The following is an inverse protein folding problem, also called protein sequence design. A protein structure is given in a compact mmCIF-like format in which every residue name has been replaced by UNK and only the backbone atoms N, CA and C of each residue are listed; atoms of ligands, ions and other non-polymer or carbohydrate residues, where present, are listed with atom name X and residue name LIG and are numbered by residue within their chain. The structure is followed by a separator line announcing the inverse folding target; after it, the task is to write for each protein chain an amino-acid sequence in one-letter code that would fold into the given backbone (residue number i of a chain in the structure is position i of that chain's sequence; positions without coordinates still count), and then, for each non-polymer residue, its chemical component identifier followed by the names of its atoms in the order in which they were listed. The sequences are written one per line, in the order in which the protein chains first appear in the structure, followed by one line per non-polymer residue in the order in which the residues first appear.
data_IF_241059728534
#
_entry.id   IF_241059728534
#
_cell.length_a   1.000
_cell.length_b   1.000
_cell.length_c   1.000
_cell.angle_alpha   90.00
_cell.angle_beta   90.00
_cell.angle_gamma   90.00
#
_symmetry.space_group_name_H-M   'P 1'
#
loop_
_entity.id
_entity.type
_entity.pdbx_description
1 polymer ?
#
# COMPACT_ATOMS: atom_id res chain seq x y z
N UNK A 1 -6.32 29.12 10.30
CA UNK A 1 -7.22 29.44 9.34
C UNK A 1 -6.46 28.64 8.15
N UNK A 2 -5.52 27.61 8.22
CA UNK A 2 -4.70 27.37 7.05
C UNK A 2 -5.13 26.00 6.48
N UNK A 3 -6.17 24.82 6.96
CA UNK A 3 -5.96 24.16 6.16
C UNK A 3 -7.58 24.18 5.08
N UNK A 4 -7.96 24.99 4.88
CA UNK A 4 -8.90 25.25 3.47
C UNK A 4 -7.98 25.91 2.02
N UNK A 5 -6.83 26.49 2.22
CA UNK A 5 -5.86 26.82 1.26
C UNK A 5 -5.37 25.35 0.32
N UNK A 6 -5.13 24.75 0.96
CA UNK A 6 -4.75 23.38 0.88
C UNK A 6 -4.96 22.48 -0.41
N UNK A 7 -6.42 22.66 -0.10
CA UNK A 7 -7.33 21.69 -0.60
C UNK A 7 -7.30 22.15 -2.38
N UNK A 8 -7.33 23.36 -2.59
CA UNK A 8 -7.89 24.17 -3.54
C UNK A 8 -6.17 24.15 -5.12
N UNK A 9 -4.91 23.86 -4.41
CA UNK A 9 -4.04 23.79 -4.74
C UNK A 9 -3.81 22.58 -5.79
N UNK A 10 -3.76 21.41 -4.54
CA UNK A 10 -4.00 19.98 -5.28
C UNK A 10 -5.07 19.45 -6.37
N UNK A 11 -5.76 20.18 -6.50
CA UNK A 11 -7.06 19.60 -7.92
C UNK A 11 -6.53 20.09 -8.77
N UNK A 12 -5.86 21.34 -8.95
CA UNK A 12 -5.50 21.71 -10.50
C UNK A 12 -4.12 21.21 -10.97
N UNK A 13 -3.86 20.45 -10.07
CA UNK A 13 -2.34 19.18 -10.67
C UNK A 13 -2.87 18.11 -11.27
N UNK A 14 -4.03 17.45 -11.51
CA UNK A 14 -4.40 16.56 -11.89
C UNK A 14 -5.29 16.37 -13.53
N UNK A 15 -5.34 17.10 -14.02
CA UNK A 15 -5.66 17.32 -15.10
C UNK A 15 -4.60 17.03 -16.00
N UNK A 16 -3.29 16.73 -16.28
CA UNK A 16 -2.00 16.53 -17.47
C UNK A 16 -1.80 15.42 -17.33
N UNK A 17 -2.28 13.92 -16.97
CA UNK A 17 -1.66 13.38 -17.63
C UNK A 17 -3.11 12.23 -18.30
N UNK A 18 -3.28 12.66 -19.39
CA UNK A 18 -3.86 12.21 -20.78
C UNK A 18 -3.94 12.46 -22.26
N UNK A 19 -2.80 12.28 -22.78
CA UNK A 19 -2.70 11.35 -24.18
C UNK A 19 -1.54 10.94 -24.27
N UNK A 20 -1.60 9.12 -24.99
CA UNK A 20 -2.20 9.06 -26.39
C UNK A 20 -1.03 8.29 -26.85
N UNK A 21 -0.44 6.98 -26.99
CA UNK A 21 0.28 6.60 -28.37
C UNK A 21 0.30 4.77 -28.65
N UNK A 22 -0.93 4.47 -29.25
CA UNK A 22 -0.68 3.14 -29.50
C UNK A 22 -0.41 3.44 -30.65
N UNK A 23 0.33 2.83 -32.25
CA UNK A 23 0.63 1.59 -32.03
C UNK A 23 1.46 0.56 -32.78
N UNK A 24 2.22 -0.41 -32.52
CA UNK A 24 2.38 -1.79 -33.83
C UNK A 24 3.52 -2.63 -33.28
N UNK A 25 3.18 -3.87 -33.50
CA UNK A 25 3.78 -4.99 -34.05
C UNK A 25 3.90 -6.18 -33.69
N UNK A 26 3.51 -7.08 -33.67
CA UNK A 26 4.21 -8.48 -33.73
C UNK A 26 5.06 -9.12 -34.41
N UNK A 27 5.93 -9.30 -33.31
CA UNK A 27 7.25 -10.08 -33.95
C UNK A 27 7.42 -11.92 -32.87
N UNK A 28 7.27 -12.43 -33.17
CA UNK A 28 7.64 -14.01 -33.18
C UNK A 28 8.56 -14.16 -33.41
N UNK A 29 9.61 -14.58 -32.73
CA UNK A 29 10.96 -15.35 -33.01
C UNK A 29 10.09 -17.15 -32.70
N UNK A 30 10.30 -17.71 -34.08
CA UNK A 30 10.65 -19.53 -34.10
C UNK A 30 11.39 -19.88 -33.60
N UNK A 31 11.86 -20.58 -32.20
CA UNK A 31 13.09 -21.11 -31.56
C UNK A 31 12.83 -22.52 -31.44
N UNK A 32 12.86 -23.53 -31.82
CA UNK A 32 12.86 -25.16 -31.90
C UNK A 32 14.30 -25.28 -31.53
N UNK A 33 14.21 -25.73 -30.03
CA UNK A 33 15.46 -26.62 -29.64
C UNK A 33 15.37 -27.03 -28.57
N UNK A 34 15.25 -28.36 -28.62
CA UNK A 34 15.19 -29.74 -28.03
C UNK A 34 16.28 -29.52 -26.61
N UNK A 35 16.30 -29.31 -25.75
CA UNK A 35 17.47 -29.95 -24.35
C UNK A 35 16.18 -30.77 -23.39
N UNK A 36 16.31 -32.15 -23.51
CA UNK A 36 15.63 -33.31 -22.33
C UNK A 36 16.15 -32.80 -21.31
N UNK A 37 15.58 -32.00 -20.56
CA UNK A 37 16.46 -31.92 -18.93
C UNK A 37 15.53 -32.52 -18.12
N UNK A 38 16.25 -33.93 -17.21
CA UNK A 38 15.46 -34.40 -16.39
C UNK A 38 14.61 -33.43 -15.59
N UNK A 39 13.86 -34.14 -14.66
CA UNK A 39 12.48 -33.37 -13.72
C UNK A 39 13.28 -32.21 -12.80
N UNK A 40 13.54 -31.29 -13.40
CA UNK A 40 14.61 -30.64 -11.94
C UNK A 40 13.10 -30.21 -11.11
N UNK A 41 13.11 -30.35 -9.96
CA UNK A 41 12.16 -30.70 -8.87
C UNK A 41 12.44 -28.69 -9.05
N UNK A 42 10.36 -28.66 -8.46
CA UNK A 42 10.00 -26.76 -8.64
C UNK A 42 11.14 -26.52 -7.52
N UNK A 43 12.42 -25.76 -7.79
CA UNK A 43 13.16 -24.81 -7.04
C UNK A 43 12.11 -23.86 -6.60
N UNK A 44 11.59 -23.98 -5.44
CA UNK A 44 10.55 -22.92 -4.50
C UNK A 44 11.36 -21.95 -4.61
N UNK A 45 11.19 -20.51 -5.47
CA UNK A 45 11.92 -19.47 -5.52
C UNK A 45 11.40 -18.46 -4.28
N UNK A 46 12.07 -18.94 -3.18
CA UNK A 46 11.63 -18.12 -1.45
C UNK A 46 11.61 -16.43 -2.26
N UNK A 47 12.68 -16.19 -3.01
CA UNK A 47 12.56 -14.90 -4.04
C UNK A 47 11.24 -14.62 -4.36
N UNK A 48 10.36 -14.96 -5.38
CA UNK A 48 8.75 -14.97 -5.58
C UNK A 48 8.32 -14.56 -4.59
N UNK A 49 8.08 -15.71 -3.27
CA UNK A 49 7.46 -15.42 -2.08
C UNK A 49 7.49 -13.84 -1.69
N UNK A 50 8.59 -13.38 -1.03
CA UNK A 50 9.13 -12.78 -0.69
C UNK A 50 8.30 -11.35 -1.42
N UNK A 51 8.61 -11.33 -3.03
CA UNK A 51 7.99 -10.36 -3.40
C UNK A 51 6.52 -10.25 -3.71
N UNK A 52 5.59 -11.39 -3.55
CA UNK A 52 4.26 -11.11 -2.83
C UNK A 52 3.78 -10.58 -1.49
N UNK A 53 4.48 -11.08 -0.87
CA UNK A 53 4.47 -10.44 0.89
C UNK A 53 4.58 -8.49 0.73
N UNK A 54 5.70 -8.42 -0.41
CA UNK A 54 5.95 -7.15 0.04
C UNK A 54 4.91 -6.32 -0.56
N UNK A 55 4.03 -6.94 -1.92
CA UNK A 55 3.31 -6.00 -2.56
C UNK A 55 1.64 -6.27 -1.68
N UNK A 56 1.39 -7.32 -1.25
CA UNK A 56 0.64 -7.76 0.07
C UNK A 56 0.46 -6.25 1.02
N UNK A 57 1.84 -6.10 1.90
CA UNK A 57 1.83 -5.51 2.61
C UNK A 57 1.92 -3.73 2.34
N UNK A 58 2.60 -3.58 1.31
CA UNK A 58 2.36 -2.20 0.37
C UNK A 58 0.19 -2.16 0.30
N UNK A 59 -0.16 -3.37 -0.44
CA UNK A 59 -1.42 -2.78 0.28
C UNK A 59 -2.65 -2.47 0.83
N UNK A 60 -1.83 -3.33 1.55
CA UNK A 60 -2.48 -3.38 3.26
C UNK A 60 -2.06 -1.93 3.86
N UNK A 61 -1.09 -1.20 3.40
CA UNK A 61 -0.42 0.02 4.11
C UNK A 61 -1.71 1.37 3.22
N UNK A 62 -1.55 0.85 1.86
CA UNK A 62 -2.23 1.78 1.42
C UNK A 62 -3.61 2.05 1.89
N UNK A 63 -4.18 0.71 2.37
CA UNK A 63 -5.67 0.78 2.48
C UNK A 63 -5.93 1.16 3.75
N UNK A 64 -5.10 0.82 4.63
CA UNK A 64 -5.14 1.20 5.91
C UNK A 64 -4.58 2.97 6.24
N UNK A 65 -4.00 3.51 5.44
CA UNK A 65 -4.08 5.23 5.51
C UNK A 65 -5.25 5.45 4.99
N UNK A 66 -5.96 4.61 3.41
CA UNK A 66 -7.25 5.55 3.16
C UNK A 66 -8.38 5.41 3.91
N UNK A 67 -8.29 3.89 5.03
CA UNK A 67 -9.39 3.78 5.82
C UNK A 67 -9.23 4.81 7.01
N UNK A 68 -8.36 4.79 7.43
CA UNK A 68 -8.08 5.78 8.09
C UNK A 68 -8.34 7.78 7.76
N UNK A 69 -8.23 7.82 6.78
CA UNK A 69 -8.83 9.21 6.21
C UNK A 69 -9.66 9.63 6.05
N UNK A 70 -10.79 8.13 5.54
CA UNK A 70 -12.42 7.63 5.42
C UNK A 70 -12.76 7.75 6.78
N UNK A 71 -11.89 8.26 7.73
CA UNK A 71 -12.88 8.05 9.67
C UNK A 71 -13.33 6.09 9.46
N UNK A 72 -12.82 4.89 8.62
CA UNK A 72 -13.22 3.94 8.59
C UNK A 72 -12.05 3.08 9.86
N UNK A 73 -12.16 3.54 11.06
CA UNK A 73 -11.43 3.07 11.91
C UNK A 73 -11.62 1.55 12.36
N UNK A 74 -12.43 0.90 11.59
CA UNK A 74 -12.73 -0.62 11.90
C UNK A 74 -11.70 -1.44 10.91
N UNK A 75 -12.06 -0.82 9.63
CA UNK A 75 -11.63 -1.34 8.31
C UNK A 75 -10.10 -1.11 8.43
N UNK A 76 -9.17 -0.29 9.37
CA UNK A 76 -7.88 0.23 9.53
C UNK A 76 -7.29 -0.98 10.12
N UNK A 77 -8.09 -0.74 11.37
CA UNK A 77 -7.87 -1.88 12.42
C UNK A 77 -7.66 -3.02 12.08
N UNK A 78 -8.36 -3.89 11.11
CA UNK A 78 -8.15 -5.08 10.50
C UNK A 78 -7.11 -5.03 9.41
N UNK A 79 -6.81 -4.19 8.61
CA UNK A 79 -5.82 -3.77 7.96
C UNK A 79 -4.41 -3.88 9.11
N UNK A 80 -4.34 -3.04 9.40
CA UNK A 80 -3.18 -2.97 10.71
C UNK A 80 -3.15 -4.48 11.07
N UNK A 81 -3.51 -5.29 11.91
CA UNK A 81 -3.98 -6.79 11.84
C UNK A 81 -3.27 -7.71 10.71
N UNK A 82 -3.67 -7.55 9.95
CA UNK A 82 -3.32 -8.53 9.13
C UNK A 82 -1.91 -7.72 8.19
N UNK A 83 -1.36 -6.80 8.52
CA UNK A 83 0.04 -6.13 8.50
C UNK A 83 0.93 -6.73 9.26
N UNK A 84 0.75 -6.90 10.94
CA UNK A 84 1.30 -7.57 11.98
C UNK A 84 1.55 -8.77 11.55
N UNK A 85 0.65 -9.89 10.84
CA UNK A 85 0.33 -11.06 10.66
C UNK A 85 1.67 -11.23 9.86
N UNK A 86 2.07 -9.99 8.93
CA UNK A 86 3.09 -10.26 7.98
C UNK A 86 4.59 -9.54 7.93
N UNK A 87 4.60 -9.00 9.44
CA UNK A 87 5.02 -8.25 9.78
C UNK A 87 6.78 -9.00 10.31
N UNK A 88 6.37 -10.20 10.36
CA UNK A 88 7.44 -11.18 10.63
C UNK A 88 8.32 -11.99 9.16
N UNK A 89 7.57 -11.66 7.83
CA UNK A 89 7.74 -11.89 6.86
C UNK A 89 8.23 -10.63 5.72
N UNK A 90 8.39 -9.88 6.26
CA UNK A 90 8.31 -8.50 5.58
C UNK A 90 10.36 -7.91 5.75
N UNK A 91 10.46 -7.11 5.24
CA UNK A 91 12.50 -6.68 5.61
C UNK A 91 11.78 -5.46 6.39
N UNK A 92 13.37 -4.56 7.19
CA UNK A 92 13.05 -3.80 7.92
C UNK A 92 12.07 -2.65 7.46
N UNK A 93 12.87 -2.10 6.50
CA UNK A 93 12.12 -1.11 5.36
C UNK A 93 10.96 -1.28 5.30
N UNK A 94 9.97 -2.20 5.32
CA UNK A 94 8.35 -2.38 6.28
C UNK A 94 7.87 -1.92 6.69
N UNK A 95 8.57 -2.46 8.33
CA UNK A 95 8.64 -2.33 9.30
C UNK A 95 8.34 -0.86 9.79
N UNK A 96 9.03 0.25 9.68
CA UNK A 96 8.99 1.54 9.75
C UNK A 96 7.65 2.06 8.99
N UNK A 97 7.42 1.94 8.17
CA UNK A 97 5.97 2.14 7.56
C UNK A 97 4.76 1.38 8.08
N UNK A 98 4.81 0.66 8.70
CA UNK A 98 3.91 -0.17 9.51
C UNK A 98 3.53 0.52 10.37
N UNK A 99 4.80 0.87 11.59
CA UNK A 99 4.74 1.51 12.97
C UNK A 99 4.22 3.31 12.68
N UNK A 100 4.65 3.77 10.91
CA UNK A 100 4.06 4.76 11.31
C UNK A 100 2.22 4.82 11.22
N UNK A 101 1.70 3.84 9.94
CA UNK A 101 -0.03 3.34 10.10
C UNK A 101 -0.68 3.35 11.18
N UNK A 102 0.67 2.34 12.23
CA UNK A 102 -0.10 2.35 13.58
C UNK A 102 -0.50 3.56 14.25
N UNK A 103 0.60 4.40 14.32
CA UNK A 103 0.38 5.40 15.00
C UNK A 103 -0.57 6.46 14.41
N UNK A 104 -1.06 6.51 13.32
CA UNK A 104 -1.81 7.24 12.49
C UNK A 104 -2.87 6.68 12.89
N UNK A 105 -3.30 5.52 13.31
CA UNK A 105 -4.25 4.77 13.45
C UNK A 105 -4.77 5.30 14.64
N UNK A 106 -3.86 4.68 15.97
CA UNK A 106 -4.06 5.60 17.21
C UNK A 106 -4.24 7.15 16.90
N UNK A 107 -3.54 8.29 16.29
CA UNK A 107 -4.04 9.39 16.76
C UNK A 107 -5.47 9.35 16.06
N UNK A 108 -5.96 8.50 15.03
CA UNK A 108 -7.14 9.01 14.22
C UNK A 108 -8.19 8.21 15.58
N UNK A 109 -7.85 7.59 16.39
CA UNK A 109 -9.05 6.81 17.11
C UNK A 109 -8.72 7.55 18.58
N UNK A 110 -7.63 8.34 18.86
CA UNK A 110 -7.63 8.86 20.03
C UNK A 110 -8.24 10.47 19.31
N UNK A 111 -8.36 11.21 18.12
CA UNK A 111 -9.81 12.31 17.36
C UNK A 111 -10.55 11.88 17.74
N UNK A 112 -11.05 10.60 16.99
CA UNK A 112 -12.31 10.47 17.09
C UNK A 112 -13.13 9.96 18.42
N UNK A 113 -12.32 9.25 19.42
CA UNK A 113 -12.75 9.04 20.65
C UNK A 113 -12.76 10.60 21.88
N UNK A 114 -12.03 11.27 21.54
CA UNK A 114 -11.92 12.72 21.86
C UNK A 114 -13.14 13.45 21.38
N UNK A 115 -14.02 12.70 20.49
CA UNK A 115 -15.07 13.93 20.45
C UNK A 115 -16.01 14.22 21.46
N UNK A 116 -15.41 14.33 22.43
CA UNK A 116 -16.20 14.53 23.96
C UNK A 116 -15.52 15.59 24.12
N UNK A 117 -15.35 17.04 23.44
CA UNK A 117 -15.18 18.31 23.67
C UNK A 117 -13.08 18.61 24.00
N UNK A 118 -12.30 18.83 23.21
CA UNK A 118 -11.28 20.05 23.63
C UNK A 118 -12.26 21.12 24.43
N UNK A 119 -12.05 21.00 25.85
CA UNK A 119 -12.05 21.89 26.36
C UNK A 119 -10.99 22.97 26.48
N UNK A 120 -11.66 24.35 25.85
CA UNK A 120 -10.93 25.18 25.17
C UNK A 120 -10.10 26.06 26.57
N UNK A 121 -8.71 26.02 26.86
CA UNK A 121 -8.76 26.75 27.83
C UNK A 121 -8.84 27.90 27.77
N UNK A 122 -9.22 28.32 28.78
CA UNK A 122 -10.16 29.78 29.53
C UNK A 122 -9.16 31.34 29.41
#
# INVERSE_FOLDING_TARGET
MSCRTYLAVVVLLSLAVGCKDEPAKPAAPAGSGGSSAAPAMPRVDMSAVAADVKAQAQTLIDQATAYIKDDKLDLAEKAVTQLESLKSKLPGDYQAKVDEVVKMLKAAKAAVGTGGAPALPK
#
